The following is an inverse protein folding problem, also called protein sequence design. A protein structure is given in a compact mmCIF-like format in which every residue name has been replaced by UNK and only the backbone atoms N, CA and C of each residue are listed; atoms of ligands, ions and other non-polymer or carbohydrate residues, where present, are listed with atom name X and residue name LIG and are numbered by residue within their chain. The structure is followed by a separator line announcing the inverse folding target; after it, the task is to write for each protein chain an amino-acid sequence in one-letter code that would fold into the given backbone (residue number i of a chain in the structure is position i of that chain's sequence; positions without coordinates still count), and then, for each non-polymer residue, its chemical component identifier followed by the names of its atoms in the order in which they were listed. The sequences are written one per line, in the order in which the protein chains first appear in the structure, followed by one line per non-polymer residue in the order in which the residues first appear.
data_IF_122824527330
#
_entry.id   IF_122824527330
#
_cell.length_a   1.000
_cell.length_b   1.000
_cell.length_c   1.000
_cell.angle_alpha   90.00
_cell.angle_beta   90.00
_cell.angle_gamma   90.00
#
_symmetry.space_group_name_H-M   'P 1'
#
loop_
_entity.id
_entity.type
_entity.pdbx_description
1 polymer ?
#
# COMPACT_ATOMS: atom_id res chain seq x y z
N UNK A 1 -14.62 5.18 -1.35
CA UNK A 1 -14.48 4.93 0.14
C UNK A 1 -13.47 3.96 0.39
N UNK A 2 -12.25 5.34 1.39
CA UNK A 2 -11.18 4.36 1.99
C UNK A 2 -11.39 3.82 3.33
N UNK A 3 -11.17 3.42 3.69
CA UNK A 3 -11.34 3.15 5.96
C UNK A 3 -9.81 2.71 6.03
N UNK A 4 -9.52 3.13 6.73
CA UNK A 4 -8.30 3.22 7.52
C UNK A 4 -8.33 2.18 9.19
N UNK A 5 -7.93 1.02 9.03
CA UNK A 5 -8.02 0.03 10.47
C UNK A 5 -5.99 0.20 10.49
N UNK A 6 -5.81 0.20 11.92
CA UNK A 6 -4.42 -0.09 12.26
C UNK A 6 -3.81 -1.61 11.51
N UNK A 7 -3.21 -1.45 11.08
CA UNK A 7 -2.65 -2.73 10.01
C UNK A 7 -3.58 -3.16 9.17
N UNK A 8 -4.56 -2.58 8.68
CA UNK A 8 -5.48 -2.74 7.59
C UNK A 8 -6.26 -1.41 6.74
N UNK A 9 -5.91 -1.41 5.64
CA UNK A 9 -6.42 -0.75 4.58
C UNK A 9 -7.25 -0.86 3.91
N UNK A 10 -8.85 -0.58 3.76
CA UNK A 10 -9.93 -1.20 2.91
C UNK A 10 -10.32 0.08 1.75
N UNK A 11 -10.09 -0.15 0.87
CA UNK A 11 -10.34 1.19 -0.53
C UNK A 11 -11.35 0.49 -1.37
N UNK A 12 -12.51 0.47 -1.54
CA UNK A 12 -13.37 0.40 -2.45
C UNK A 12 -13.80 1.52 -3.02
N UNK A 13 -14.05 1.36 -4.50
CA UNK A 13 -14.81 2.85 -5.46
C UNK A 13 -16.27 1.83 -5.83
N UNK A 14 -16.99 2.28 -6.02
CA UNK A 14 -18.33 2.04 -6.66
C UNK A 14 -18.26 2.41 -8.00
N UNK A 15 -18.29 2.52 -9.43
CA UNK A 15 -18.62 2.84 -10.67
C UNK A 15 -19.84 3.78 -10.22
N UNK A 16 -20.22 5.14 -10.32
CA UNK A 16 -21.55 5.67 -10.68
C UNK A 16 -21.87 5.95 -12.08
N UNK A 17 -21.20 5.32 -12.54
CA UNK A 17 -21.59 5.32 -14.59
C UNK A 17 -20.98 4.08 -15.40
N UNK A 18 -21.30 3.80 -16.48
CA UNK A 18 -20.35 2.87 -17.25
C UNK A 18 -19.33 2.74 -17.46
N UNK A 19 -18.32 4.50 -17.40
CA UNK A 19 -17.04 4.77 -17.73
C UNK A 19 -16.70 4.52 -16.67
N UNK A 20 -17.16 4.52 -15.41
CA UNK A 20 -16.53 4.72 -14.37
C UNK A 20 -15.72 2.81 -13.67
N UNK A 21 -14.90 3.19 -12.72
CA UNK A 21 -14.09 1.82 -12.39
C UNK A 21 -14.55 1.18 -11.20
N UNK A 22 -15.16 0.01 -10.72
CA UNK A 22 -15.45 -0.49 -9.59
C UNK A 22 -14.09 -1.20 -9.03
N UNK A 23 -13.42 -1.46 -8.05
CA UNK A 23 -12.81 -1.85 -7.15
C UNK A 23 -13.06 -2.03 -5.67
N UNK A 24 -12.56 -3.41 -4.96
CA UNK A 24 -12.25 -3.43 -3.60
C UNK A 24 -11.31 -4.11 -3.33
N UNK A 25 -10.40 -3.34 -2.53
CA UNK A 25 -8.75 -3.90 -2.48
C UNK A 25 -8.44 -4.02 -0.53
N UNK A 26 -8.12 -4.81 -0.39
CA UNK A 26 -7.71 -4.24 1.26
C UNK A 26 -6.62 -4.87 1.25
N UNK A 27 -5.61 -3.57 1.84
CA UNK A 27 -4.23 -3.38 2.12
C UNK A 27 -4.00 -4.10 3.04
N UNK A 28 -3.69 -5.18 3.61
CA UNK A 28 -3.29 -5.52 5.07
C UNK A 28 -1.51 -5.43 4.71
N UNK A 29 -0.60 -5.30 6.07
CA UNK A 29 0.35 -4.97 6.22
C UNK A 29 0.79 -5.45 7.82
N UNK A 30 1.54 -5.82 7.81
CA UNK A 30 2.05 -6.13 9.08
C UNK A 30 3.88 -6.26 9.87
N UNK A 31 4.12 -6.45 10.58
CA UNK A 31 5.45 -6.32 10.90
C UNK A 31 6.02 -7.67 10.47
N UNK A 32 6.95 -7.73 9.58
CA UNK A 32 7.89 -8.75 9.55
C UNK A 32 9.56 -8.73 9.21
N UNK A 33 10.52 -9.47 9.83
CA UNK A 33 11.44 -9.58 9.73
C UNK A 33 12.14 -10.42 8.93
N UNK A 34 12.54 -9.96 7.62
CA UNK A 34 13.66 -10.47 6.28
C UNK A 34 14.62 -10.85 6.63
N UNK A 35 15.20 -12.33 6.49
CA UNK A 35 16.96 -12.88 6.52
C UNK A 35 17.72 -11.80 5.78
N UNK A 36 17.69 -11.19 4.63
CA UNK A 36 17.99 -10.58 3.96
C UNK A 36 18.34 -8.63 4.50
N UNK A 37 16.85 -8.66 4.61
CA UNK A 37 16.50 -6.85 4.70
C UNK A 37 16.55 -6.09 6.26
N UNK A 38 16.43 -7.44 6.59
CA UNK A 38 15.73 -6.95 8.17
C UNK A 38 14.40 -6.70 8.50
N UNK A 39 14.86 -6.20 9.72
CA UNK A 39 13.10 -5.74 10.05
C UNK A 39 12.33 -4.93 8.99
N UNK A 40 11.36 -4.91 8.91
CA UNK A 40 9.97 -4.29 7.17
C UNK A 40 8.49 -4.59 8.09
N UNK A 41 8.26 -3.88 6.66
CA UNK A 41 5.86 -4.39 6.80
C UNK A 41 6.13 -5.48 5.29
N UNK A 42 5.66 -6.83 5.84
CA UNK A 42 4.99 -7.76 4.53
C UNK A 42 3.55 -7.22 4.36
N UNK A 43 3.04 -6.43 3.32
CA UNK A 43 2.18 -5.93 2.65
C UNK A 43 1.21 -7.30 2.06
N UNK A 44 0.10 -7.18 1.95
CA UNK A 44 -0.53 -8.13 1.07
C UNK A 44 -2.16 -7.33 0.56
N UNK A 45 -1.86 -6.84 -0.49
CA UNK A 45 -3.42 -6.44 -1.62
C UNK A 45 -3.85 -7.45 -1.96
N UNK A 46 -5.05 -7.78 -1.51
CA UNK A 46 -6.13 -8.48 -2.24
C UNK A 46 -7.74 -7.97 -2.19
N UNK A 47 -8.25 -8.69 -3.11
CA UNK A 47 -9.57 -7.88 -3.57
C UNK A 47 -10.13 -7.96 -4.97
N UNK A 48 -10.63 -7.41 -6.24
CA UNK A 48 -11.63 -7.17 -6.92
C UNK A 48 -11.31 -5.93 -7.48
N UNK A 49 -10.73 -5.85 -8.54
CA UNK A 49 -10.84 -4.79 -9.32
C UNK A 49 -11.70 -5.33 -10.56
N UNK A 50 -12.60 -4.26 -10.98
CA UNK A 50 -13.64 -4.34 -12.63
C UNK A 50 -14.03 -6.22 -12.49
N UNK A 51 -14.08 -6.82 -11.39
CA UNK A 51 -14.37 -8.18 -11.35
C UNK A 51 -13.18 -9.61 -11.45
N UNK A 52 -12.22 -8.58 -11.54
CA UNK A 52 -10.65 -9.69 -11.78
C UNK A 52 -9.75 -9.87 -10.29
N UNK A 53 -10.12 -10.89 -9.58
CA UNK A 53 -9.29 -11.39 -8.41
C UNK A 53 -7.99 -10.94 -8.53
N UNK A 54 -7.39 -9.59 -7.42
CA UNK A 54 -6.13 -9.09 -7.28
C UNK A 54 -6.02 -9.97 -5.51
N UNK A 55 -4.65 -10.54 -5.76
CA UNK A 55 -3.76 -11.02 -4.64
C UNK A 55 -2.44 -11.08 -4.86
N UNK A 56 -2.08 -9.72 -4.42
CA UNK A 56 -0.45 -9.82 -4.45
C UNK A 56 -0.01 -9.03 -2.82
N UNK A 57 1.36 -9.89 -2.79
CA UNK A 57 2.44 -9.70 -1.49
C UNK A 57 3.51 -9.30 -1.77
N UNK A 58 3.96 -8.59 -1.18
CA UNK A 58 5.57 -7.48 -1.66
C UNK A 58 6.01 -7.31 0.05
N UNK A 59 7.24 -7.15 0.41
CA UNK A 59 7.90 -7.00 1.25
C UNK A 59 8.53 -5.65 1.36
N UNK A 60 8.63 -4.74 2.51
CA UNK A 60 9.27 -3.40 2.26
C UNK A 60 10.36 -3.57 3.57
N UNK A 61 11.41 -3.20 3.33
CA UNK A 61 12.69 -2.52 4.49
C UNK A 61 11.78 -1.78 5.16
N UNK A 62 12.29 -1.53 6.68
CA UNK A 62 12.18 -0.32 7.46
C UNK A 62 12.86 1.19 7.05
N UNK A 63 13.67 1.09 6.31
CA UNK A 63 14.20 1.98 5.70
C UNK A 63 13.50 2.69 4.15
N UNK A 64 12.67 1.85 3.12
CA UNK A 64 12.05 1.75 2.31
C UNK A 64 10.34 2.25 2.61
N UNK A 65 10.27 1.26 4.01
CA UNK A 65 8.63 1.14 3.30
C UNK A 65 8.08 2.65 3.77
N UNK A 66 8.56 3.63 4.59
CA UNK A 66 7.84 4.75 4.99
C UNK A 66 7.82 5.47 3.70
N UNK A 67 8.93 5.80 2.93
CA UNK A 67 8.65 6.44 1.41
C UNK A 67 7.90 5.62 0.15
N UNK A 68 7.92 4.64 -0.03
CA UNK A 68 7.98 3.38 -1.28
C UNK A 68 6.61 2.77 -0.90
N UNK A 69 5.98 2.82 0.06
CA UNK A 69 4.74 1.52 0.18
C UNK A 69 3.50 1.86 -0.83
N UNK A 70 3.29 3.14 -0.88
CA UNK A 70 2.36 4.10 -1.50
C UNK A 70 1.96 3.93 -3.11
N UNK A 71 3.21 3.95 -3.55
CA UNK A 71 4.05 3.83 -4.63
C UNK A 71 3.85 2.91 -5.73
N UNK A 72 4.35 1.62 -4.58
CA UNK A 72 4.41 0.11 -4.67
C UNK A 72 2.65 -0.22 -5.02
N UNK A 73 2.16 -0.20 -3.85
CA UNK A 73 0.61 -0.35 -3.45
C UNK A 73 -0.23 -0.09 -5.01
N UNK A 74 -0.02 1.71 -5.12
CA UNK A 74 -0.50 2.24 -6.40
C UNK A 74 -0.55 2.11 -7.71
N UNK A 75 1.40 1.44 -8.14
CA UNK A 75 1.81 0.66 -8.88
C UNK A 75 0.73 -0.41 -9.35
N UNK A 76 1.45 -1.76 -8.29
CA UNK A 76 0.66 -3.13 -8.29
C UNK A 76 -1.17 -2.56 -9.32
N UNK A 77 -1.70 -1.79 -8.35
CA UNK A 77 -3.21 -1.92 -8.30
C UNK A 77 -3.75 -1.04 -9.67
N UNK A 78 -2.66 -0.44 -10.33
CA UNK A 78 -3.18 0.07 -11.58
C UNK A 78 -2.76 -1.08 -12.68
N UNK A 79 -1.40 -1.74 -12.67
CA UNK A 79 -1.60 -2.81 -13.43
C UNK A 79 -2.41 -3.92 -13.51
N UNK A 80 -2.99 -3.97 -13.47
CA UNK A 80 -4.38 -4.77 -12.60
C UNK A 80 -5.77 -4.17 -13.60
N UNK A 81 -5.74 -2.54 -13.80
CA UNK A 81 -6.17 -1.72 -14.55
C UNK A 81 -6.54 -2.05 -16.00
N UNK A 82 -7.37 -2.00 -17.21
CA UNK A 82 -7.27 -1.83 -18.61
C UNK A 82 -6.52 0.01 -18.60
N UNK A 83 -5.60 0.06 -19.46
CA UNK A 83 -5.33 1.36 -19.65
C UNK A 83 -7.01 1.75 -20.68
N UNK A 84 -6.76 3.26 -21.01
CA UNK A 84 -6.29 4.06 -20.16
C UNK A 84 -7.06 4.48 -18.82
N UNK A 85 -7.39 3.38 -17.98
CA UNK A 85 -8.25 4.14 -16.38
C UNK A 85 -7.31 4.09 -15.84
N UNK A 86 -6.98 4.80 -14.79
CA UNK A 86 -6.33 5.22 -14.05
C UNK A 86 -6.59 4.66 -12.65
N UNK A 87 -5.38 4.39 -11.51
CA UNK A 87 -6.35 3.82 -10.57
C UNK A 87 -6.62 5.14 -9.35
N UNK A 88 -7.41 5.80 -9.82
CA UNK A 88 -7.50 7.23 -8.42
C UNK A 88 -7.97 6.46 -7.44
N UNK A 89 -6.67 6.02 -6.66
CA UNK A 89 -6.30 5.96 -4.97
C UNK A 89 -5.81 6.49 -4.25
N UNK A 90 -6.11 6.84 -3.18
CA UNK A 90 -5.56 7.48 -1.99
C UNK A 90 -5.45 8.57 -1.58
N UNK A 91 -5.10 9.14 -3.01
CA UNK A 91 -4.36 10.69 -3.65
C UNK A 91 -5.50 11.30 -3.06
N UNK A 92 -6.90 11.24 -3.24
CA UNK A 92 -8.02 12.16 -2.33
C UNK A 92 -7.84 12.22 -1.02
N UNK A 93 -7.14 11.12 0.39
CA UNK A 93 -7.04 11.26 1.34
C UNK A 93 -5.86 11.09 1.90
N UNK A 94 -5.17 12.17 2.29
CA UNK A 94 -3.61 12.32 2.44
C UNK A 94 -4.05 12.17 4.14
N UNK A 95 -5.00 11.60 4.06
CA UNK A 95 -5.28 11.36 5.80
C UNK A 95 -5.40 10.14 5.92
N UNK A 96 -5.35 9.17 5.60
CA UNK A 96 -5.29 7.85 5.45
C UNK A 96 -3.95 7.66 5.08
N UNK A 97 -2.96 7.78 4.42
CA UNK A 97 -1.88 8.10 4.10
C UNK A 97 -1.02 8.43 5.29
N UNK A 98 -1.33 9.74 6.04
CA UNK A 98 -0.64 10.12 7.27
C UNK A 98 -1.23 8.55 8.78
N UNK A 99 -1.96 8.34 8.36
CA UNK A 99 -2.66 7.09 9.51
C UNK A 99 -1.98 5.94 8.87
N UNK A 100 -1.62 5.68 7.96
CA UNK A 100 -1.12 4.49 7.74
C UNK A 100 0.58 4.54 8.25
N UNK A 101 1.11 6.05 7.92
CA UNK A 101 2.63 6.20 8.14
C UNK A 101 2.74 6.20 8.98
N UNK A 102 1.87 6.53 10.11
CA UNK A 102 2.30 6.35 11.93
C UNK A 102 1.66 5.42 12.45
N UNK A 103 0.82 4.55 11.59
CA UNK A 103 0.47 3.09 11.83
C UNK A 103 2.34 2.22 11.90
N UNK A 104 2.51 2.26 10.46
CA UNK A 104 3.85 1.50 9.91
C UNK A 104 5.34 1.63 10.65
N UNK A 105 5.27 3.86 11.20
CA UNK A 105 6.46 4.07 12.34
C UNK A 105 5.98 3.61 14.00
N UNK A 106 4.66 3.25 14.22
CA UNK A 106 5.08 2.74 15.58
C UNK A 106 5.43 1.46 15.97
N UNK A 107 4.49 0.38 14.54
CA UNK A 107 4.83 -0.58 14.54
C UNK A 107 6.19 -0.99 14.47
N UNK A 108 6.90 -0.63 13.78
CA UNK A 108 8.43 -0.95 13.56
C UNK A 108 9.78 0.44 14.46
N UNK A 109 9.13 0.21 15.32
CA UNK A 109 9.45 1.56 16.31
C UNK A 109 10.40 2.68 15.15
N UNK A 110 10.24 3.27 14.40
CA UNK A 110 11.31 4.06 13.30
C UNK A 110 11.58 5.08 13.89
N UNK A 111 12.50 5.69 14.54
CA UNK A 111 13.19 6.72 15.63
C UNK A 111 13.64 7.68 14.12
N UNK A 112 13.39 8.50 14.10
CA UNK A 112 13.96 9.59 12.59
C UNK A 112 15.08 9.37 13.26
N UNK A 113 16.03 9.40 12.53
CA UNK A 113 17.70 9.20 12.00
C UNK A 113 18.07 7.89 12.17
N UNK A 114 17.35 6.49 12.13
CA UNK A 114 17.58 5.32 11.56
C UNK A 114 18.47 5.68 10.15
N UNK A 115 19.20 4.71 10.21
CA UNK A 115 20.15 4.53 8.94
C UNK A 115 19.65 3.69 7.70
N UNK A 116 19.09 4.23 6.81
CA UNK A 116 18.68 4.04 5.30
C UNK A 116 20.33 3.05 4.97
N UNK A 117 19.86 2.17 4.65
CA UNK A 117 21.30 1.12 4.19
C UNK A 117 21.62 2.04 2.92
N UNK A 118 22.57 2.31 2.56
CA UNK A 118 23.13 2.76 1.06
C UNK A 118 22.81 1.81 -0.03
N UNK A 119 22.82 0.34 0.68
CA UNK A 119 22.35 -0.54 -0.89
C UNK A 119 20.99 -0.17 -1.38
N UNK A 120 20.13 0.68 -0.44
CA UNK A 120 18.59 0.54 -1.26
C UNK A 120 18.65 2.09 -2.04
N UNK A 121 19.58 2.85 -2.09
CA UNK A 121 19.78 4.34 -2.78
C UNK A 121 20.15 3.76 -4.36
N UNK A 122 20.48 2.86 -4.81
CA UNK A 122 20.62 2.71 -6.35
C UNK A 122 19.18 2.84 -7.27
#
# INVERSE_FOLDING_TARGET
MAKFEPGHVHIERMALHNQDHSYDLNINYEVATDPKDGAGIQFRMHGSIEGKPVDETFFLAKDQVLPSFLSIATRKAQSYMPQPKKFESMGSSHKIYDLMFEDIRQKLAVKSGDCVKPEHLE
#
